data_IF_741113563764
#
_entry.id   IF_741113563764
#
_cell.length_a   1.000
_cell.length_b   1.000
_cell.length_c   1.000
_cell.angle_alpha   90.00
_cell.angle_beta   90.00
_cell.angle_gamma   90.00
#
_symmetry.space_group_name_H-M   'P 1'
#
loop_
_entity.id
_entity.type
_entity.pdbx_description
1 polymer ?
#
# COMPACT_ATOMS: atom_id res chain seq x y z
N UNK A 1 -4.44 -20.13 11.15
CA UNK A 1 -5.73 -19.71 9.88
C UNK A 1 -5.44 -18.37 9.62
N UNK A 2 -5.23 -18.11 8.71
CA UNK A 2 -5.47 -16.81 7.81
C UNK A 2 -7.18 -15.98 7.86
N UNK A 3 -7.16 -15.16 7.67
CA UNK A 3 -8.17 -14.52 7.61
C UNK A 3 -8.10 -12.71 6.75
N UNK A 4 -8.64 -12.20 5.96
CA UNK A 4 -8.72 -11.24 5.31
C UNK A 4 -10.05 -10.22 5.76
N UNK A 5 -9.61 -9.30 6.53
CA UNK A 5 -10.53 -8.95 7.10
C UNK A 5 -11.11 -7.26 6.45
N UNK A 6 -12.15 -6.73 5.97
CA UNK A 6 -12.65 -5.39 6.10
C UNK A 6 -12.44 -4.53 7.03
N UNK A 7 -11.50 -3.54 6.73
CA UNK A 7 -11.45 -2.42 7.94
C UNK A 7 -12.70 -2.11 8.66
N UNK A 8 -12.87 -2.09 10.01
CA UNK A 8 -13.62 -1.15 10.34
C UNK A 8 -12.95 -0.13 11.62
N UNK A 9 -12.87 0.86 11.41
CA UNK A 9 -12.29 2.05 11.93
C UNK A 9 -12.92 2.34 13.25
N UNK A 10 -13.98 1.89 14.28
CA UNK A 10 -14.44 1.77 15.76
C UNK A 10 -13.95 0.48 15.93
N UNK A 11 -13.57 -0.40 15.00
CA UNK A 11 -12.40 -1.67 15.92
C UNK A 11 -11.03 -1.43 15.54
N UNK A 12 -10.37 -1.21 13.99
CA UNK A 12 -9.38 -1.82 13.67
C UNK A 12 -8.02 -0.57 13.95
N UNK A 13 -8.89 1.28 14.38
CA UNK A 13 -8.17 2.26 13.96
C UNK A 13 -6.71 2.61 14.92
N UNK A 14 -6.78 1.88 15.90
CA UNK A 14 -5.44 1.95 17.07
C UNK A 14 -4.08 0.61 15.97
N UNK A 15 -4.58 0.13 15.65
CA UNK A 15 -4.36 -0.89 14.79
C UNK A 15 -3.54 -0.90 13.67
N UNK A 16 -4.23 0.07 13.12
CA UNK A 16 -3.99 0.36 11.27
C UNK A 16 -2.90 1.34 11.63
N UNK A 17 -3.36 2.68 12.39
CA UNK A 17 -2.54 3.40 12.81
C UNK A 17 -1.44 2.78 13.24
N UNK A 18 -0.94 2.12 13.97
CA UNK A 18 0.73 1.33 14.06
C UNK A 18 0.75 0.68 12.63
N UNK A 19 0.25 -0.02 12.41
CA UNK A 19 0.85 -0.90 10.91
C UNK A 19 1.27 0.38 10.04
N UNK A 20 0.64 1.46 9.86
CA UNK A 20 1.49 2.53 9.13
C UNK A 20 2.77 3.07 9.50
N UNK A 21 2.55 3.55 10.52
CA UNK A 21 4.36 4.06 11.68
C UNK A 21 4.68 2.76 11.14
N UNK A 22 4.84 1.58 11.55
CA UNK A 22 5.74 0.68 11.08
C UNK A 22 6.34 0.26 9.74
N UNK A 23 5.25 0.91 8.75
CA UNK A 23 5.22 0.27 7.26
C UNK A 23 6.11 1.94 6.72
N UNK A 24 5.60 2.67 7.47
CA UNK A 24 6.01 4.17 6.89
C UNK A 24 7.95 4.12 7.10
N UNK A 25 8.00 3.78 8.44
CA UNK A 25 9.40 3.82 9.35
C UNK A 25 10.25 2.71 8.65
N UNK A 26 9.97 1.92 8.31
CA UNK A 26 10.59 0.81 7.56
C UNK A 26 10.64 1.06 5.72
N UNK A 27 9.78 1.98 4.82
CA UNK A 27 10.35 3.09 3.82
C UNK A 27 11.28 3.84 4.15
N UNK A 28 11.48 4.50 5.04
CA UNK A 28 11.81 5.55 5.10
C UNK A 28 13.50 4.91 6.06
N UNK A 29 13.60 3.97 6.52
CA UNK A 29 14.70 3.34 6.81
C UNK A 29 15.46 2.78 5.18
N UNK A 30 14.76 2.07 4.59
CA UNK A 30 15.18 1.23 3.35
C UNK A 30 15.53 2.95 2.45
N UNK A 31 14.91 3.91 2.65
CA UNK A 31 14.90 4.79 1.53
C UNK A 31 16.61 5.56 1.93
N UNK A 32 16.91 5.84 3.32
CA UNK A 32 17.82 6.10 3.86
C UNK A 32 19.16 5.48 3.35
N UNK A 33 19.42 4.18 3.79
CA UNK A 33 20.25 2.89 3.92
C UNK A 33 20.57 2.95 2.08
N UNK A 34 19.71 2.77 1.36
CA UNK A 34 19.94 2.57 -0.19
C UNK A 34 20.54 3.62 -1.31
N UNK A 35 19.79 5.33 -0.36
CA UNK A 35 20.38 6.18 -1.45
C UNK A 35 21.38 7.22 -0.57
N UNK A 36 21.48 6.81 0.94
CA UNK A 36 22.51 7.39 1.22
C UNK A 36 21.30 8.72 1.52
N UNK A 37 20.41 9.17 1.82
CA UNK A 37 19.45 10.12 2.54
C UNK A 37 19.07 10.39 3.76
N UNK A 38 18.68 11.40 4.33
CA UNK A 38 18.62 11.64 5.57
C UNK A 38 17.01 12.15 5.60
N UNK A 39 15.97 11.42 5.31
CA UNK A 39 14.71 12.28 4.73
C UNK A 39 13.91 12.75 6.05
N UNK A 40 14.27 12.11 7.02
CA UNK A 40 12.92 12.50 7.89
C UNK A 40 13.65 13.77 8.47
N UNK A 41 15.17 14.08 8.56
CA UNK A 41 15.94 15.33 9.11
C UNK A 41 14.68 16.16 7.89
N UNK A 42 15.56 16.13 6.77
CA UNK A 42 14.92 17.00 5.43
C UNK A 42 13.29 17.60 5.88
N UNK A 43 12.50 16.41 5.97
CA UNK A 43 11.19 16.41 6.44
C UNK A 43 10.79 17.30 7.57
N UNK A 44 11.83 16.96 8.39
CA UNK A 44 11.70 18.04 9.82
C UNK A 44 10.21 17.32 10.64
N UNK A 45 10.07 16.56 10.61
CA UNK A 45 8.66 15.31 10.94
C UNK A 45 9.10 14.09 11.35
N UNK A 46 8.55 13.90 12.59
CA UNK A 46 8.76 12.62 12.91
C UNK A 46 7.79 11.57 11.96
N UNK A 47 8.06 9.64 11.98
CA UNK A 47 7.02 9.04 11.03
C UNK A 47 5.62 9.43 11.88
N UNK A 48 5.66 8.98 13.04
CA UNK A 48 3.89 9.49 13.97
C UNK A 48 3.44 10.68 13.37
N UNK A 49 4.00 11.73 13.65
CA UNK A 49 3.50 13.19 12.89
C UNK A 49 3.24 13.12 11.16
N UNK A 50 3.72 12.53 10.26
CA UNK A 50 3.61 12.44 9.10
C UNK A 50 2.42 11.24 8.59
N UNK A 51 2.18 9.85 9.53
CA UNK A 51 1.02 9.56 9.71
C UNK A 51 -0.20 9.85 10.33
N UNK A 52 -0.31 10.89 11.22
CA UNK A 52 -1.16 11.11 11.90
C UNK A 52 -1.80 12.37 10.52
N UNK A 53 -0.79 13.40 9.78
CA UNK A 53 -0.98 14.04 9.25
C UNK A 53 -1.74 13.18 7.80
N UNK A 54 -1.59 12.07 7.37
CA UNK A 54 -2.39 11.70 6.12
C UNK A 54 -3.03 10.14 6.37
N UNK A 55 -3.52 10.05 7.37
CA UNK A 55 -4.20 8.90 7.96
C UNK A 55 -5.75 9.06 7.21
N UNK A 56 -6.56 9.90 7.71
CA UNK A 56 -7.65 10.95 7.66
C UNK A 56 -8.28 10.18 6.77
N UNK A 57 -8.15 9.91 5.46
CA UNK A 57 -8.69 9.87 4.14
C UNK A 57 -8.90 8.50 3.79
N UNK A 58 -8.22 7.79 4.78
CA UNK A 58 -8.25 6.15 4.59
C UNK A 58 -8.74 5.50 5.79
N UNK A 59 -9.27 6.58 7.07
CA UNK A 59 -10.53 6.14 7.90
C UNK A 59 -11.61 6.07 7.87
N UNK A 60 -11.76 7.09 6.79
CA UNK A 60 -13.19 7.48 5.81
C UNK A 60 -12.96 6.64 4.41
N UNK A 61 -12.02 5.82 3.98
CA UNK A 61 -12.18 4.67 3.03
C UNK A 61 -13.28 4.35 3.15
N UNK A 62 -14.34 3.81 1.96
CA UNK A 62 -15.94 2.54 2.44
C UNK A 62 -15.97 2.26 0.87
N UNK A 63 -16.81 1.30 0.93
CA UNK A 63 -17.10 0.85 -0.55
C UNK A 63 -18.44 1.61 -1.12
N UNK A 64 -18.36 1.97 -2.44
CA UNK A 64 -17.57 1.59 -3.77
C UNK A 64 -16.20 2.28 -3.81
N UNK A 65 -16.32 3.42 -3.21
CA UNK A 65 -14.82 4.47 -3.04
C UNK A 65 -13.72 3.64 -2.73
N UNK A 66 -13.69 2.93 -1.95
CA UNK A 66 -12.16 1.99 -1.71
C UNK A 66 -12.53 0.91 -0.77
N UNK A 67 -11.70 0.34 -0.35
CA UNK A 67 -11.44 -0.75 0.65
C UNK A 67 -10.16 -0.61 1.36
N UNK A 68 -10.19 -1.05 2.34
CA UNK A 68 -8.82 -1.76 3.25
C UNK A 68 -9.00 -2.98 4.02
N UNK A 69 -8.19 -3.61 3.71
CA UNK A 69 -8.12 -5.27 4.37
C UNK A 69 -7.03 -5.40 5.07
N UNK A 70 -7.26 -6.05 6.56
CA UNK A 70 -6.50 -6.62 7.15
C UNK A 70 -5.97 -7.87 7.30
N UNK A 71 -4.83 -8.33 7.07
CA UNK A 71 -4.67 -9.60 6.93
C UNK A 71 -4.23 -10.37 8.59
N UNK A 72 -5.32 -11.10 9.29
CA UNK A 72 -5.06 -11.62 10.71
C UNK A 72 -4.73 -12.88 10.38
N UNK A 73 -3.91 -13.62 10.87
CA UNK A 73 -3.21 -14.79 11.05
C UNK A 73 -2.95 -15.20 12.77
N UNK A 74 -3.44 -16.30 12.83
CA UNK A 74 -3.42 -16.61 14.36
C UNK A 74 -4.28 -15.63 15.79
N UNK A 75 -4.75 -14.87 14.98
CA UNK A 75 -5.32 -13.27 15.89
C UNK A 75 -4.71 -12.19 16.04
N UNK A 76 -3.29 -12.17 15.26
CA UNK A 76 -2.57 -11.47 14.97
C UNK A 76 -2.68 -10.60 13.62
N UNK A 77 -2.51 -9.13 13.70
CA UNK A 77 -2.66 -8.54 12.31
C UNK A 77 -0.86 -8.39 12.05
N UNK A 78 -1.18 -9.56 10.95
CA UNK A 78 -0.09 -9.86 10.36
C UNK A 78 0.37 -8.85 9.07
N UNK A 79 -0.47 -7.82 8.21
CA UNK A 79 -0.35 -7.39 7.23
C UNK A 79 -1.73 -6.16 6.39
N UNK A 80 -1.81 -5.65 5.68
CA UNK A 80 -2.54 -4.42 5.38
C UNK A 80 -2.48 -4.41 3.82
N UNK A 81 -3.01 -3.90 3.05
CA UNK A 81 -3.56 -3.74 1.91
C UNK A 81 -5.18 -2.85 1.76
N UNK A 82 -5.12 -2.14 0.64
CA UNK A 82 -6.22 -1.23 0.36
C UNK A 82 -5.95 -0.59 -1.20
N UNK A 83 -7.45 -0.56 -1.77
CA UNK A 83 -7.88 0.03 -2.94
C UNK A 83 -8.60 0.95 -2.69
N UNK A 84 -8.20 1.93 -3.44
CA UNK A 84 -8.87 3.27 -3.64
C UNK A 84 -9.25 3.63 -5.08
N UNK A 85 -10.38 4.04 -5.58
CA UNK A 85 -10.51 5.00 -6.44
C UNK A 85 -10.20 5.71 -7.04
N UNK A 86 -8.94 6.25 -8.01
CA UNK A 86 -8.80 7.48 -8.85
C UNK A 86 -9.66 7.76 -9.32
N UNK A 87 -10.73 6.97 -10.37
CA UNK A 87 -12.06 7.25 -11.26
C UNK A 87 -12.90 6.49 -11.31
N UNK A 88 -13.79 6.63 -11.81
CA UNK A 88 -14.75 5.31 -12.28
C UNK A 88 -14.48 4.01 -12.59
N UNK A 89 -13.37 3.84 -13.37
CA UNK A 89 -12.57 3.10 -14.63
C UNK A 89 -11.16 2.63 -13.60
N UNK A 90 -10.26 3.57 -12.72
CA UNK A 90 -8.83 3.29 -12.25
C UNK A 90 -8.95 3.17 -11.08
N UNK A 91 -8.84 1.85 -10.37
CA UNK A 91 -8.38 1.69 -9.18
C UNK A 91 -6.48 1.71 -8.63
N UNK A 92 -6.52 2.03 -7.58
CA UNK A 92 -4.83 2.08 -7.34
C UNK A 92 -4.62 0.83 -5.92
N UNK A 93 -3.84 0.19 -5.83
CA UNK A 93 -3.83 -0.53 -5.43
C UNK A 93 -2.32 0.10 -4.17
N UNK A 94 -2.60 0.57 -2.83
CA UNK A 94 -1.89 1.51 -1.83
C UNK A 94 -1.60 0.15 -0.15
N UNK A 95 -0.75 0.86 0.72
CA UNK A 95 -0.58 -0.05 1.81
C UNK A 95 -0.28 -1.22 2.17
N UNK A 96 0.31 -1.73 0.94
CA UNK A 96 0.64 -3.20 0.90
C UNK A 96 1.70 -3.47 1.77
N UNK A 97 1.57 -3.85 2.52
CA UNK A 97 2.66 -4.17 3.63
C UNK A 97 2.25 -5.11 4.62
N UNK A 98 3.36 -6.30 4.71
CA UNK A 98 3.21 -7.55 5.60
C UNK A 98 4.81 -7.34 6.66
N UNK A 99 3.82 -7.64 7.91
CA UNK A 99 4.92 -7.66 9.01
C UNK A 99 6.03 -8.69 8.83
N UNK A 100 7.28 -8.42 8.99
CA UNK A 100 8.41 -9.32 8.85
C UNK A 100 8.55 -10.79 9.36
N UNK A 101 8.05 -10.86 10.19
CA UNK A 101 7.96 -12.30 11.07
C UNK A 101 6.64 -13.14 10.32
N UNK A 102 6.01 -12.31 8.92
CA UNK A 102 4.60 -13.00 8.25
C UNK A 102 5.04 -13.04 6.67
N UNK A 103 6.39 -12.52 6.60
CA UNK A 103 6.59 -12.22 4.88
C UNK A 103 7.33 -14.02 4.26
N UNK A 104 7.26 -14.00 3.55
CA UNK A 104 7.76 -15.17 2.52
C UNK A 104 6.53 -16.53 2.48
N UNK A 105 5.50 -15.95 2.56
CA UNK A 105 4.45 -16.97 2.90
C UNK A 105 3.16 -17.16 2.00
N UNK A 106 3.42 -15.75 0.78
CA UNK A 106 2.29 -15.48 -0.11
C UNK A 106 1.06 -14.64 -0.07
N UNK A 107 1.54 -14.34 1.15
CA UNK A 107 0.23 -13.17 1.48
C UNK A 107 0.30 -12.28 1.05
N UNK A 108 1.70 -11.15 0.58
CA UNK A 108 1.22 -10.13 -0.41
C UNK A 108 0.48 -10.52 -1.66
N UNK A 109 0.49 -11.79 -2.72
CA UNK A 109 0.08 -12.22 -3.55
C UNK A 109 -1.62 -12.17 -3.31
N UNK A 110 -1.80 -13.05 -2.05
CA UNK A 110 -3.17 -13.50 -2.32
C UNK A 110 -4.08 -12.26 -2.01
N UNK A 111 -3.33 -11.14 -0.88
CA UNK A 111 -4.09 -9.56 -1.12
C UNK A 111 -4.21 -9.08 -2.11
N UNK A 112 -2.96 -8.88 -3.05
CA UNK A 112 -2.92 -8.05 -4.13
C UNK A 112 -4.52 -8.88 -4.77
N UNK A 113 -4.48 -9.90 -5.09
CA UNK A 113 -5.45 -10.72 -5.59
C UNK A 113 -6.70 -10.47 -5.02
N UNK A 114 -7.14 -10.42 -3.85
CA UNK A 114 -7.87 -9.86 -3.13
C UNK A 114 -8.88 -8.30 -3.48
N UNK A 115 -7.61 -7.73 -3.59
CA UNK A 115 -7.89 -5.86 -3.82
C UNK A 115 -8.19 -5.98 -5.57
N UNK A 116 -7.45 -7.11 -6.05
CA UNK A 116 -7.97 -6.74 -7.91
C UNK A 116 -9.38 -7.24 -7.93
N UNK A 117 -10.32 -8.37 -7.13
CA UNK A 117 -10.99 -8.72 -7.64
C UNK A 117 -11.88 -7.94 -6.75
N UNK A 118 -12.00 -7.52 -5.66
CA UNK A 118 -13.12 -6.33 -5.21
C UNK A 118 -12.82 -4.71 -6.00
N UNK A 119 -12.12 -4.53 -6.53
CA UNK A 119 -11.84 -3.60 -7.33
C UNK A 119 -12.68 -3.65 -8.48
N UNK A 120 -12.79 -4.96 -9.28
CA UNK A 120 -13.47 -5.23 -10.60
C UNK A 120 -14.95 -4.69 -9.83
N UNK A 121 -15.31 -5.47 -9.05
CA UNK A 121 -16.59 -5.40 -8.53
C UNK A 121 -17.11 -3.91 -8.71
N UNK A 122 -15.85 -3.22 -8.20
CA UNK A 122 -16.49 -1.29 -7.93
C UNK A 122 -16.28 -0.94 -9.49
N UNK A 123 -15.81 -1.46 -10.73
CA UNK A 123 -16.01 -1.32 -11.58
C UNK A 123 -14.85 -1.25 -11.90
N UNK A 124 -13.54 -0.90 -11.80
CA UNK A 124 -12.28 -0.67 -12.23
C UNK A 124 -11.97 -1.60 -13.42
N UNK A 125 -11.68 -1.32 -13.97
CA UNK A 125 -11.13 -1.87 -15.63
C UNK A 125 -9.74 -1.50 -15.71
N UNK A 126 -8.80 -0.53 -14.89
CA UNK A 126 -7.87 -1.02 -14.70
C UNK A 126 -7.01 -0.46 -13.34
N UNK A 127 -5.66 -0.66 -12.65
CA UNK A 127 -5.41 -0.92 -11.34
C UNK A 127 -3.88 -0.39 -11.97
N UNK A 128 -3.75 0.96 -10.58
CA UNK A 128 -2.46 1.32 -10.84
C UNK A 128 -1.52 1.03 -9.40
N UNK A 129 -0.01 1.56 -8.87
CA UNK A 129 0.27 1.54 -7.62
C UNK A 129 1.32 2.06 -8.13
N UNK A 130 2.10 2.63 -7.14
CA UNK A 130 3.68 2.84 -6.80
C UNK A 130 3.77 2.00 -5.89
N UNK A 131 5.96 1.29 -6.49
CA UNK A 131 6.08 0.41 -5.52
C UNK A 131 8.41 1.19 -5.39
N UNK A 132 8.75 1.17 -4.24
CA UNK A 132 9.93 1.25 -4.68
C UNK A 132 10.75 1.01 -5.15
N UNK A 133 11.79 1.10 -5.56
CA UNK A 133 12.16 0.25 -6.51
C UNK A 133 13.66 -0.47 -5.59
N UNK A 134 13.56 -0.31 -4.66
CA UNK A 134 14.63 -1.45 -3.81
C UNK A 134 13.95 -2.50 -3.28
N UNK A 135 12.17 -2.53 -3.50
CA UNK A 135 11.29 -3.48 -3.03
C UNK A 135 11.25 -4.69 -4.19
N UNK A 136 12.15 -5.29 -4.62
CA UNK A 136 12.05 -6.25 -5.38
C UNK A 136 11.39 -7.47 -5.33
N UNK A 137 10.94 -8.03 -4.00
CA UNK A 137 9.89 -9.49 -3.84
C UNK A 137 8.55 -8.48 -4.10
N UNK A 138 8.34 -7.31 -3.63
CA UNK A 138 7.04 -6.65 -3.96
C UNK A 138 6.63 -6.35 -5.53
N UNK A 139 7.67 -5.93 -5.98
CA UNK A 139 7.81 -5.92 -7.67
C UNK A 139 7.62 -7.00 -8.64
N UNK A 140 7.96 -8.48 -8.09
CA UNK A 140 8.22 -9.64 -8.37
C UNK A 140 6.30 -10.34 -8.29
N UNK A 141 5.94 -9.93 -7.15
CA UNK A 141 4.46 -10.07 -7.15
C UNK A 141 3.89 -9.32 -8.22
N UNK A 142 3.82 -8.50 -8.29
CA UNK A 142 3.48 -7.05 -9.05
C UNK A 142 3.15 -7.20 -10.97
N UNK A 143 4.46 -7.70 -10.76
CA UNK A 143 5.05 -8.60 -12.36
C UNK A 143 4.09 -9.24 -12.88
N UNK A 144 4.40 -10.63 -11.70
CA UNK A 144 3.33 -11.66 -11.81
C UNK A 144 2.34 -11.77 -12.13
N UNK A 145 1.52 -10.34 -11.55
CA UNK A 145 -0.09 -10.33 -11.58
C UNK A 145 -0.37 -9.52 -12.94
N UNK A 146 0.71 -9.55 -13.93
CA UNK A 146 0.37 -8.80 -15.12
C UNK A 146 0.40 -7.27 -15.16
N UNK A 147 1.34 -6.22 -14.01
CA UNK A 147 1.45 -5.15 -13.99
C UNK A 147 3.06 -4.57 -14.59
N UNK A 148 2.72 -3.24 -15.42
CA UNK A 148 3.82 -3.30 -16.42
C UNK A 148 3.91 -1.77 -15.57
N UNK A 149 5.39 -1.47 -15.66
CA UNK A 149 5.96 -0.05 -15.88
C UNK A 149 5.31 1.07 -16.78
N UNK A 150 5.02 1.92 -16.06
CA UNK A 150 4.76 3.17 -16.92
C UNK A 150 5.40 4.05 -15.84
N UNK A 151 4.85 5.49 -17.03
CA UNK A 151 5.72 6.73 -16.56
C UNK A 151 4.64 7.24 -14.76
N UNK A 152 5.11 8.18 -14.14
CA UNK A 152 4.37 8.58 -13.22
C UNK A 152 3.09 9.25 -13.23
N UNK A 153 2.02 9.23 -12.48
CA UNK A 153 0.95 9.58 -12.36
C UNK A 153 0.54 10.87 -11.32
N UNK A 154 -0.19 11.62 -11.54
CA UNK A 154 -0.40 12.93 -10.37
C UNK A 154 -0.89 12.67 -9.42
N UNK A 155 -1.95 11.22 -9.55
CA UNK A 155 -2.68 11.06 -7.94
C UNK A 155 -1.77 10.69 -6.94
N UNK A 156 -0.34 10.10 -7.42
CA UNK A 156 0.53 9.06 -6.82
C UNK A 156 0.33 10.25 -5.29
N UNK A 157 1.09 9.76 -4.02
CA UNK A 157 0.82 10.25 -3.09
C UNK A 157 2.23 10.22 -2.28
N UNK A 158 3.00 9.91 -3.44
CA UNK A 158 5.04 10.36 -3.79
C UNK A 158 5.39 11.48 -3.27
N UNK A 159 5.89 12.39 -2.86
CA UNK A 159 6.23 13.81 -2.93
C UNK A 159 7.24 13.37 -4.11
N UNK A 160 6.87 14.46 -4.76
CA UNK A 160 7.27 14.68 -6.53
C UNK A 160 8.75 14.73 -6.55
N UNK A 161 10.20 15.37 -5.27
CA UNK A 161 11.47 15.25 -4.67
C UNK A 161 11.64 13.83 -4.48
N UNK A 162 10.98 12.75 -4.19
CA UNK A 162 11.27 11.13 -4.01
C UNK A 162 10.69 10.52 -4.97
N UNK A 163 9.67 10.76 -6.03
CA UNK A 163 9.53 10.21 -7.23
C UNK A 163 10.33 9.29 -7.82
N UNK A 164 11.58 9.84 -8.22
CA UNK A 164 12.89 9.36 -8.94
C UNK A 164 13.43 7.59 -8.14
N UNK A 165 12.85 7.58 -7.03
CA UNK A 165 13.65 6.29 -6.21
C UNK A 165 12.19 5.17 -6.54
N UNK A 166 11.39 5.36 -6.71
CA UNK A 166 10.00 4.55 -7.31
C UNK A 166 9.48 4.32 -8.19
N UNK A 167 9.27 3.04 -8.33
CA UNK A 167 8.64 2.74 -9.92
C UNK A 167 7.25 2.86 -9.90
N UNK A 168 6.36 3.27 -10.81
CA UNK A 168 5.21 3.30 -11.35
C UNK A 168 4.38 2.25 -11.95
N UNK A 169 3.49 1.81 -12.02
CA UNK A 169 3.29 0.15 -12.97
C UNK A 169 1.34 0.28 -13.06
N UNK A 170 1.33 -0.31 -14.08
CA UNK A 170 -0.05 -0.16 -14.39
C UNK A 170 -0.63 -1.76 -14.74
N UNK A 171 -1.41 -2.24 -14.74
CA UNK A 171 -2.04 -3.32 -15.17
C UNK A 171 -3.59 -3.02 -15.50
N UNK A 172 -3.77 -3.60 -16.81
CA UNK A 172 -5.20 -3.18 -17.43
C UNK A 172 -5.83 -4.49 -17.90
N UNK A 173 -7.49 -4.57 -17.21
CA UNK A 173 -8.13 -5.66 -17.70
C UNK A 173 -8.15 -6.41 -18.81
N UNK A 174 -7.33 -6.86 -19.63
CA UNK A 174 -7.56 -6.94 -20.80
C UNK A 174 -8.24 -8.35 -20.82
#
# INVERSE_FOLDING_TARGET
MEEFVPFDPNIHKNEFIRMNIEYMEWIFSQLDENYQLDSLSKLGMTVPEIVNATIEPFLKLKPPEGIIYLLIVEGDVAGMGALEKLSDEVGEIKRMYSRPQYRGRGYGKIMLNRLLEVGRQFGCSSFRLDTPKWAHAAQHIYRSAGFKEREEYPESEIPPNLRSYWLFMEKNNS
#
